data_IF_211712108618
#
_entry.id   IF_211712108618
#
_cell.length_a   1.000
_cell.length_b   1.000
_cell.length_c   1.000
_cell.angle_alpha   90.00
_cell.angle_beta   90.00
_cell.angle_gamma   90.00
#
_symmetry.space_group_name_H-M   'P 1'
#
loop_
_entity.id
_entity.type
_entity.pdbx_description
1 polymer ?
#
# COMPACT_ATOMS: atom_id res chain seq x y z
N UNK A 1 6.60 -4.21 -24.49
CA UNK A 1 6.04 -5.67 -24.19
C UNK A 1 7.14 -6.19 -22.87
N UNK A 2 6.72 -5.62 -21.20
CA UNK A 2 7.57 -5.85 -20.32
C UNK A 2 7.35 -6.72 -19.86
N UNK A 3 8.67 -7.43 -20.15
CA UNK A 3 9.86 -8.24 -18.76
C UNK A 3 10.16 -7.23 -18.25
N UNK A 4 10.28 -7.76 -16.86
CA UNK A 4 11.26 -6.78 -16.35
C UNK A 4 12.44 -6.37 -16.84
N UNK A 5 12.76 -4.81 -16.69
CA UNK A 5 14.09 -4.61 -17.48
C UNK A 5 15.75 -5.29 -16.84
N UNK A 6 16.99 -5.18 -17.66
CA UNK A 6 17.57 -5.51 -16.98
C UNK A 6 18.23 -5.31 -15.38
N UNK A 7 17.73 -3.67 -15.15
CA UNK A 7 18.14 -3.33 -14.14
C UNK A 7 17.18 -4.62 -12.69
N UNK A 8 15.95 -4.61 -13.16
CA UNK A 8 14.95 -5.47 -11.88
C UNK A 8 14.93 -6.83 -12.32
N UNK A 9 15.59 -7.41 -13.12
CA UNK A 9 15.92 -8.56 -12.86
C UNK A 9 17.23 -8.76 -11.80
N UNK A 10 18.36 -7.72 -11.45
CA UNK A 10 19.38 -7.77 -10.88
C UNK A 10 18.17 -7.98 -9.57
N UNK A 11 17.62 -6.99 -9.46
CA UNK A 11 16.66 -7.14 -8.18
C UNK A 11 16.22 -8.13 -8.06
N UNK A 12 15.41 -8.54 -8.56
CA UNK A 12 14.60 -9.84 -8.62
C UNK A 12 15.26 -10.71 -7.99
N UNK A 13 16.90 -10.61 -8.99
CA UNK A 13 17.43 -12.15 -8.30
C UNK A 13 17.74 -11.91 -6.85
N UNK A 14 17.85 -11.00 -5.96
CA UNK A 14 18.45 -10.69 -5.05
C UNK A 14 17.41 -10.93 -4.05
N UNK A 15 16.20 -10.45 -4.31
CA UNK A 15 14.63 -10.60 -3.84
C UNK A 15 15.09 -12.38 -3.48
N UNK A 16 14.81 -12.76 -4.86
CA UNK A 16 14.47 -14.37 -5.03
C UNK A 16 15.89 -15.15 -3.93
N UNK A 17 16.60 -14.50 -3.49
CA UNK A 17 18.33 -15.25 -2.18
C UNK A 17 17.87 -14.67 -1.41
N UNK A 18 16.44 -14.34 -0.93
CA UNK A 18 16.30 -14.33 0.30
C UNK A 18 15.35 -14.83 1.18
N UNK A 19 15.10 -15.92 0.36
CA UNK A 19 14.18 -17.23 0.58
C UNK A 19 14.73 -18.62 0.27
N UNK A 20 14.00 -19.55 0.89
CA UNK A 20 14.91 -20.62 0.99
C UNK A 20 13.85 -21.13 -0.40
N UNK A 21 13.24 -21.16 -0.31
CA UNK A 21 12.12 -21.26 -2.01
C UNK A 21 11.69 -20.26 -3.14
N UNK A 22 11.99 -20.55 -4.00
CA UNK A 22 12.36 -19.04 -5.08
C UNK A 22 10.48 -18.63 -5.16
N UNK A 23 9.78 -19.77 -5.32
CA UNK A 23 8.42 -19.34 -5.30
C UNK A 23 7.96 -18.40 -4.09
N UNK A 24 8.80 -18.70 -2.50
CA UNK A 24 8.06 -17.53 -1.42
C UNK A 24 8.39 -15.80 -2.10
N UNK A 25 9.42 -16.02 -2.94
CA UNK A 25 9.74 -14.31 -3.61
C UNK A 25 8.60 -13.56 -4.30
N UNK A 26 6.99 -14.49 -4.98
CA UNK A 26 5.97 -14.09 -5.73
C UNK A 26 6.04 -12.48 -5.35
N UNK A 27 5.26 -12.52 -3.84
CA UNK A 27 4.25 -11.27 -3.76
C UNK A 27 5.55 -9.92 -4.00
N UNK A 28 6.60 -10.13 -3.39
CA UNK A 28 7.60 -8.61 -3.87
C UNK A 28 8.11 -8.62 -5.18
N UNK A 29 8.11 -9.41 -5.69
CA UNK A 29 8.38 -10.07 -7.56
C UNK A 29 7.33 -9.26 -8.35
N UNK A 30 5.98 -9.40 -7.92
CA UNK A 30 4.86 -8.46 -8.56
C UNK A 30 4.69 -7.40 -8.23
N UNK A 31 5.03 -7.13 -7.52
CA UNK A 31 5.64 -5.38 -6.58
C UNK A 31 6.44 -5.21 -7.75
N UNK A 32 7.48 -5.45 -7.70
CA UNK A 32 8.62 -5.09 -9.12
C UNK A 32 7.93 -4.45 -10.40
N UNK A 33 7.09 -5.51 -10.46
CA UNK A 33 6.64 -5.39 -12.04
C UNK A 33 5.47 -4.30 -12.06
N UNK A 34 5.16 -4.24 -11.26
CA UNK A 34 3.76 -3.40 -10.84
C UNK A 34 4.26 -1.85 -10.69
N UNK A 35 5.96 -1.84 -10.10
CA UNK A 35 6.62 -0.84 -10.19
C UNK A 35 6.91 0.19 -11.51
N UNK A 36 7.30 -0.73 -12.11
CA UNK A 36 8.02 -0.77 -13.77
C UNK A 36 6.83 -0.60 -14.73
N UNK A 37 5.98 -1.14 -14.63
CA UNK A 37 4.58 -0.44 -16.02
C UNK A 37 3.15 -0.28 -15.23
N UNK A 38 3.29 0.16 -13.64
CA UNK A 38 2.17 0.92 -13.17
C UNK A 38 1.25 -0.10 -12.92
N UNK A 39 1.33 -1.16 -13.70
CA UNK A 39 0.13 -2.37 -13.51
C UNK A 39 1.19 -3.94 -13.85
N UNK A 40 0.25 -5.21 -13.55
CA UNK A 40 1.11 -6.42 -13.76
C UNK A 40 0.58 -6.93 -15.11
N UNK A 41 1.64 -7.17 -15.70
CA UNK A 41 0.92 -7.75 -17.52
C UNK A 41 1.61 -9.00 -17.03
N UNK A 42 0.71 -9.76 -18.72
CA UNK A 42 0.96 -11.75 -18.71
C UNK A 42 2.45 -11.23 -18.89
N UNK A 43 2.96 -10.77 -19.86
CA UNK A 43 4.24 -10.99 -20.09
C UNK A 43 5.52 -10.78 -18.86
N UNK A 44 5.50 -10.18 -17.57
CA UNK A 44 5.78 -9.90 -16.66
C UNK A 44 5.56 -11.13 -15.89
N UNK A 45 4.20 -11.84 -15.34
CA UNK A 45 4.07 -13.09 -14.94
C UNK A 45 4.72 -14.21 -15.49
N UNK A 46 4.92 -14.15 -16.94
CA UNK A 46 5.60 -15.37 -17.61
C UNK A 46 6.95 -14.94 -17.12
N UNK A 47 7.73 -14.45 -17.14
CA UNK A 47 8.81 -13.32 -16.61
C UNK A 47 8.99 -14.03 -15.44
N UNK A 48 8.36 -13.64 -14.21
CA UNK A 48 8.66 -14.36 -13.05
C UNK A 48 8.41 -15.35 -12.65
N UNK A 49 7.58 -16.41 -13.82
CA UNK A 49 7.09 -17.55 -13.59
C UNK A 49 8.95 -18.18 -13.82
N UNK A 50 9.69 -17.48 -14.65
CA UNK A 50 10.77 -18.53 -15.75
C UNK A 50 11.62 -18.21 -14.14
N UNK A 51 11.71 -17.16 -13.79
CA UNK A 51 12.80 -16.53 -12.63
C UNK A 51 12.30 -17.96 -11.38
N UNK A 52 11.41 -18.12 -10.75
CA UNK A 52 11.43 -18.84 -10.06
C UNK A 52 10.90 -20.10 -9.94
N UNK A 53 11.23 -20.42 -11.20
CA UNK A 53 10.56 -22.09 -11.68
C UNK A 53 8.88 -22.35 -11.15
N UNK A 54 8.12 -21.93 -11.65
CA UNK A 54 6.72 -21.81 -11.71
C UNK A 54 5.93 -22.08 -12.84
N UNK A 55 5.01 -22.00 -12.82
CA UNK A 55 3.71 -22.16 -14.09
C UNK A 55 3.30 -20.42 -14.03
N UNK A 56 2.78 -19.99 -15.34
CA UNK A 56 2.52 -18.29 -15.33
C UNK A 56 0.65 -18.57 -14.62
N UNK A 57 0.52 -19.58 -13.99
CA UNK A 57 -1.10 -19.81 -13.89
C UNK A 57 -0.74 -19.95 -12.38
N UNK A 58 0.30 -20.23 -11.97
CA UNK A 58 0.76 -20.34 -10.31
C UNK A 58 0.74 -18.63 -9.96
N UNK A 59 1.49 -17.86 -10.75
CA UNK A 59 2.10 -16.67 -10.94
C UNK A 59 0.36 -15.78 -10.35
N UNK A 60 -0.44 -16.21 -11.68
CA UNK A 60 -1.70 -15.61 -11.70
C UNK A 60 -2.83 -15.71 -10.95
N UNK A 61 -2.71 -17.11 -10.22
CA UNK A 61 -3.49 -17.24 -8.73
C UNK A 61 -2.76 -16.79 -8.08
N UNK A 62 -1.50 -16.49 -7.30
CA UNK A 62 -1.34 -15.42 -6.29
C UNK A 62 -1.59 -14.06 -6.80
N UNK A 63 -1.24 -13.65 -7.81
CA UNK A 63 -1.25 -12.17 -8.12
C UNK A 63 -3.08 -12.03 -7.78
N UNK A 64 -3.70 -12.68 -8.57
CA UNK A 64 -5.26 -12.52 -8.38
C UNK A 64 -5.90 -12.44 -6.93
N UNK A 65 -5.66 -13.10 -6.01
CA UNK A 65 -5.99 -13.06 -4.91
C UNK A 65 -5.58 -11.54 -4.02
N UNK A 66 -4.65 -11.11 -4.32
CA UNK A 66 -4.27 -9.75 -3.84
C UNK A 66 -4.64 -8.59 -4.48
N UNK A 67 -5.59 -7.98 -4.13
CA UNK A 67 -5.84 -6.82 -4.22
C UNK A 67 -5.01 -5.43 -4.93
N UNK A 68 -3.65 -5.85 -3.85
CA UNK A 68 -2.68 -4.69 -4.81
C UNK A 68 -2.70 -5.08 -5.99
N UNK A 69 -2.51 -5.88 -6.61
CA UNK A 69 -2.16 -5.71 -8.54
C UNK A 69 -3.40 -5.38 -9.03
N UNK A 70 -2.73 -4.74 -9.77
CA UNK A 70 -3.63 -4.47 -10.99
C UNK A 70 -2.88 -5.21 -12.13
N UNK A 71 -4.20 -5.49 -12.72
CA UNK A 71 -4.05 -6.39 -14.23
C UNK A 71 -4.22 -5.33 -15.24
N UNK A 72 -4.82 -4.06 -15.07
CA UNK A 72 -5.09 -2.90 -16.19
C UNK A 72 -4.37 -1.54 -15.78
N UNK A 73 -3.87 -0.84 -16.77
CA UNK A 73 -3.43 -0.23 -16.83
C UNK A 73 -4.02 0.91 -15.84
N UNK A 74 -3.18 1.65 -14.53
CA UNK A 74 -3.98 2.45 -14.32
C UNK A 74 -3.54 4.07 -14.12
N UNK A 75 -3.77 5.55 -13.84
CA UNK A 75 -2.99 6.69 -13.76
C UNK A 75 -1.42 6.43 -12.62
N UNK A 76 -1.07 7.60 -13.15
CA UNK A 76 0.50 7.47 -12.54
C UNK A 76 0.33 8.04 -11.21
N UNK A 77 -0.99 8.16 -10.52
CA UNK A 77 -0.97 8.42 -9.10
C UNK A 77 -2.27 7.56 -8.79
N UNK A 78 -1.87 6.40 -8.29
CA UNK A 78 -3.03 5.45 -7.11
C UNK A 78 -3.63 6.42 -5.52
N UNK A 79 -4.52 6.56 -5.79
CA UNK A 79 -5.14 7.17 -4.75
C UNK A 79 -5.85 6.31 -4.25
N UNK A 80 -5.51 5.63 -2.79
CA UNK A 80 -6.59 4.77 -2.18
C UNK A 80 -7.01 5.61 -1.00
N UNK A 81 -8.04 5.77 -0.79
CA UNK A 81 -9.10 6.25 0.37
C UNK A 81 -9.61 5.25 1.14
N UNK A 82 -9.19 5.26 2.40
CA UNK A 82 -9.35 4.28 3.62
C UNK A 82 -10.96 5.01 3.59
N UNK A 83 -12.24 4.18 3.61
CA UNK A 83 -13.38 4.09 4.11
C UNK A 83 -13.71 3.12 4.96
N UNK A 84 -12.56 2.28 5.90
CA UNK A 84 -13.22 1.89 6.79
C UNK A 84 -13.60 2.15 8.28
N UNK A 85 -14.31 1.64 9.30
CA UNK A 85 -14.55 2.29 10.42
C UNK A 85 -14.09 3.44 11.14
N UNK A 86 -12.91 3.65 11.47
CA UNK A 86 -12.40 4.85 12.09
C UNK A 86 -12.31 6.00 10.98
N UNK A 87 -12.24 5.69 9.92
CA UNK A 87 -12.53 6.61 8.68
C UNK A 87 -13.72 6.96 8.41
N UNK A 88 -14.90 6.06 8.39
CA UNK A 88 -16.05 6.59 7.89
C UNK A 88 -16.58 7.46 9.10
N UNK A 89 -16.22 7.41 10.36
CA UNK A 89 -16.46 8.27 11.42
C UNK A 89 -16.05 9.22 11.57
N UNK A 90 -14.88 10.00 10.55
CA UNK A 90 -14.21 10.78 10.54
C UNK A 90 -14.25 11.55 9.47
N UNK A 91 -15.09 11.42 8.65
CA UNK A 91 -15.42 11.51 7.16
C UNK A 91 -14.55 11.35 6.01
N UNK A 92 -14.57 9.75 6.11
CA UNK A 92 -13.87 9.24 4.85
C UNK A 92 -14.58 8.86 3.51
N UNK A 93 -15.84 8.43 3.95
CA UNK A 93 -16.90 8.84 2.57
C UNK A 93 -16.94 10.30 1.81
N UNK A 94 -17.26 11.12 2.83
CA UNK A 94 -17.28 12.83 2.29
C UNK A 94 -15.99 12.80 1.50
N UNK A 95 -14.73 12.51 2.21
CA UNK A 95 -13.63 12.71 1.01
C UNK A 95 -13.56 11.68 0.25
N UNK A 96 -14.30 10.57 -0.19
CA UNK A 96 -14.08 9.63 -1.46
C UNK A 96 -15.01 10.38 -2.17
N UNK A 97 -16.28 11.10 -1.45
CA UNK A 97 -17.34 11.83 -2.19
C UNK A 97 -16.74 13.27 -3.46
N UNK A 98 -15.86 13.86 -1.78
CA UNK A 98 -15.33 15.12 -2.41
C UNK A 98 -13.89 14.69 -3.75
N UNK A 99 -13.67 13.42 -3.45
CA UNK A 99 -12.23 13.01 -4.78
C UNK A 99 -13.03 12.81 -6.25
N UNK A 100 -14.11 11.69 -5.99
CA UNK A 100 -15.01 11.84 -6.65
C UNK A 100 -15.39 13.18 -7.76
N UNK A 101 -16.21 14.26 -6.86
CA UNK A 101 -16.04 15.54 -7.56
C UNK A 101 -14.85 16.10 -8.10
N UNK A 102 -13.72 16.24 -7.42
CA UNK A 102 -12.79 16.91 -8.23
C UNK A 102 -12.15 16.32 -9.23
N UNK A 103 -11.64 15.35 -9.09
CA UNK A 103 -11.44 14.19 -10.23
C UNK A 103 -12.38 14.17 -11.61
N UNK A 104 -13.71 13.87 -11.31
CA UNK A 104 -14.50 13.51 -12.06
C UNK A 104 -14.86 12.65 -12.65
N UNK A 105 -14.17 11.46 -11.54
CA UNK A 105 -14.22 9.90 -11.79
C UNK A 105 -14.53 9.22 -10.41
N UNK A 106 -15.03 8.01 -11.04
CA UNK A 106 -15.12 7.25 -9.80
C UNK A 106 -14.35 6.17 -9.33
N UNK A 107 -14.82 5.56 -7.84
CA UNK A 107 -13.89 4.60 -7.52
C UNK A 107 -13.28 3.30 -8.46
N UNK A 108 -12.27 2.76 -8.88
CA UNK A 108 -11.75 1.79 -9.72
C UNK A 108 -11.41 2.50 -11.33
N UNK A 109 -12.01 3.74 -11.31
CA UNK A 109 -11.65 4.89 -12.93
C UNK A 109 -10.28 5.48 -12.89
N UNK A 110 -9.82 5.81 -13.88
CA UNK A 110 -8.94 6.70 -14.12
C UNK A 110 -9.02 7.82 -15.07
N UNK A 111 -8.64 8.83 -14.97
CA UNK A 111 -8.72 10.28 -15.51
C UNK A 111 -8.56 10.41 -16.75
N UNK A 112 -8.84 11.34 -17.76
CA UNK A 112 -8.26 11.21 -18.78
C UNK A 112 -7.11 11.62 -19.02
N UNK A 113 -6.64 12.44 -18.55
CA UNK A 113 -5.28 12.70 -18.61
C UNK A 113 -4.33 11.64 -18.09
N UNK A 114 -4.74 10.44 -17.81
CA UNK A 114 -4.14 9.38 -17.11
C UNK A 114 -3.08 9.49 -15.89
N UNK A 115 -3.04 10.37 -15.06
CA UNK A 115 -2.64 11.16 -14.10
C UNK A 115 -3.23 10.44 -12.76
N UNK A 116 -4.95 9.92 -12.68
CA UNK A 116 -5.05 10.00 -11.29
C UNK A 116 -6.35 8.69 -11.66
N UNK A 117 -5.70 7.60 -10.55
CA UNK A 117 -6.96 6.50 -10.55
C UNK A 117 -7.34 6.99 -8.70
N UNK A 118 -8.70 6.52 -9.01
CA UNK A 118 -9.10 6.62 -7.31
C UNK A 118 -9.82 5.02 -7.04
N UNK A 119 -9.69 4.82 -5.41
CA UNK A 119 -9.99 3.57 -5.45
C UNK A 119 -10.40 3.58 -3.87
N UNK A 120 -11.39 3.48 -3.34
CA UNK A 120 -12.20 3.27 -2.33
C UNK A 120 -11.35 1.96 -1.39
N UNK A 121 -10.54 1.61 -0.11
CA UNK A 121 -9.67 0.42 -0.10
C UNK A 121 -10.04 0.63 1.64
N UNK A 122 -10.13 -0.71 2.06
CA UNK A 122 -10.25 -1.30 3.38
C UNK A 122 -9.17 -0.49 4.17
N UNK A 123 -9.33 -1.39 5.29
CA UNK A 123 -7.82 -0.43 6.55
C UNK A 123 -6.71 -0.51 6.74
N UNK A 124 -6.20 0.94 6.15
CA UNK A 124 -4.76 0.73 5.76
C UNK A 124 -3.76 1.00 7.09
N UNK A 125 -4.29 0.87 8.03
CA UNK A 125 -3.68 0.73 9.41
C UNK A 125 -3.37 1.93 10.01
N UNK A 126 -4.43 3.42 9.37
CA UNK A 126 -3.61 4.16 10.34
C UNK A 126 -4.78 4.74 10.69
N UNK A 127 -5.43 4.30 11.50
CA UNK A 127 -6.69 4.54 12.37
C UNK A 127 -6.44 5.41 13.43
N UNK A 128 -5.05 5.99 14.30
CA UNK A 128 -4.72 7.38 14.87
C UNK A 128 -5.05 8.59 14.35
N UNK A 129 -4.74 8.26 12.74
CA UNK A 129 -4.80 9.60 12.10
C UNK A 129 -5.78 9.82 10.89
N UNK A 130 -6.63 8.75 11.20
CA UNK A 130 -8.26 9.37 10.61
C UNK A 130 -8.66 10.52 10.26
N UNK A 131 -9.08 10.99 9.24
CA UNK A 131 -9.14 10.21 7.75
C UNK A 131 -7.88 10.45 7.02
N UNK A 132 -7.61 9.17 6.74
CA UNK A 132 -6.52 8.67 5.76
C UNK A 132 -6.42 8.47 4.72
N UNK A 133 -5.58 8.46 3.35
CA UNK A 133 -5.24 8.00 2.47
C UNK A 133 -4.07 7.88 1.78
N UNK A 134 -3.85 6.98 0.77
CA UNK A 134 -2.13 6.86 0.15
C UNK A 134 -2.69 7.12 -1.38
N UNK A 135 -1.06 8.17 -1.46
CA UNK A 135 -0.84 8.02 -2.99
C UNK A 135 0.14 7.14 -3.44
N UNK A 136 0.20 5.85 -3.86
CA UNK A 136 1.13 5.11 -4.63
C UNK A 136 2.15 4.65 -3.51
N UNK A 137 1.29 4.25 -2.39
CA UNK A 137 1.94 3.56 -1.24
C UNK A 137 2.52 4.76 0.05
N UNK A 138 2.69 6.42 -0.25
CA UNK A 138 2.89 7.35 0.41
C UNK A 138 1.56 7.62 1.21
N UNK A 139 1.76 7.48 2.50
CA UNK A 139 0.78 8.06 3.93
C UNK A 139 0.06 9.42 3.24
N UNK A 140 -0.90 9.67 3.53
CA UNK A 140 -1.54 11.52 3.83
C UNK A 140 -2.57 10.59 5.26
N UNK A 141 -2.63 11.60 6.18
CA UNK A 141 -3.29 11.69 7.62
C UNK A 141 -3.16 12.81 8.05
N UNK A 142 -4.77 12.64 8.66
CA UNK A 142 -5.90 13.25 9.14
C UNK A 142 -6.43 14.67 7.83
N UNK A 143 -6.13 14.23 6.48
CA UNK A 143 -6.43 14.91 5.84
C UNK A 143 -7.42 15.61 5.39
N UNK A 144 -7.39 16.66 4.63
CA UNK A 144 -8.84 17.62 4.70
C UNK A 144 -9.14 17.41 3.46
N UNK A 145 -10.63 18.31 3.00
CA UNK A 145 -10.56 18.25 1.38
C UNK A 145 -10.17 19.43 0.91
N UNK A 146 -9.79 20.44 1.32
CA UNK A 146 -9.22 21.28 1.01
C UNK A 146 -7.43 20.85 0.65
N UNK A 147 -6.65 20.33 1.78
CA UNK A 147 -5.41 19.92 1.32
C UNK A 147 -5.22 18.74 0.58
N UNK A 148 -6.48 17.88 0.43
CA UNK A 148 -7.05 16.85 -0.76
C UNK A 148 -6.66 17.45 -1.88
N UNK A 149 -7.13 18.92 -2.35
CA UNK A 149 -7.22 19.64 -3.52
C UNK A 149 -6.29 20.09 -3.54
N UNK A 150 -5.13 20.85 -2.42
CA UNK A 150 -3.64 20.96 -2.74
C UNK A 150 -2.89 20.12 -2.94
N UNK A 151 -3.03 19.05 -2.78
CA UNK A 151 -2.68 17.73 -2.67
C UNK A 151 -2.10 17.02 -4.35
N UNK A 152 -3.57 17.57 -5.04
CA UNK A 152 -4.29 17.01 -6.72
C UNK A 152 -3.34 17.72 -7.20
N UNK A 153 -3.77 19.22 -6.69
CA UNK A 153 -2.93 20.25 -7.51
C UNK A 153 -1.17 20.26 -7.83
N UNK A 154 -0.71 19.67 -6.64
CA UNK A 154 1.21 19.85 -6.17
C UNK A 154 0.86 18.22 -7.45
N UNK A 155 0.62 17.24 -7.09
CA UNK A 155 0.92 16.51 -8.17
C UNK A 155 0.84 16.34 -9.73
N UNK A 156 -0.56 17.17 -9.99
CA UNK A 156 -0.52 17.67 -11.13
C UNK A 156 0.61 18.68 -11.90
N UNK A 157 1.10 19.17 -11.06
CA UNK A 157 2.16 20.32 -11.24
C UNK A 157 3.76 19.73 -11.05
N UNK A 158 3.88 18.50 -10.64
CA UNK A 158 5.33 17.26 -10.30
C UNK A 158 5.77 18.46 -9.35
N UNK A 159 5.12 18.92 -8.50
CA UNK A 159 5.75 19.57 -7.47
C UNK A 159 6.20 18.63 -6.13
N UNK A 160 6.25 16.95 -6.39
CA UNK A 160 6.04 15.96 -5.02
C UNK A 160 7.10 15.00 -5.78
N UNK A 161 8.37 15.40 -5.32
CA UNK A 161 9.30 14.91 -5.34
C UNK A 161 9.48 12.98 -4.44
N UNK A 162 8.72 13.22 -3.49
CA UNK A 162 8.64 12.06 -2.51
C UNK A 162 7.83 11.03 -2.75
N UNK A 163 6.91 11.23 -3.65
CA UNK A 163 6.03 10.06 -4.18
C UNK A 163 6.56 9.45 -5.49
N UNK A 164 6.78 8.40 -5.59
CA UNK A 164 6.88 7.87 -7.24
C UNK A 164 6.10 7.35 -7.92
N UNK A 165 6.67 7.51 -8.94
CA UNK A 165 5.34 7.29 -10.25
C UNK A 165 4.67 6.44 -10.28
N UNK A 166 4.89 4.61 -9.40
CA UNK A 166 4.45 4.00 -8.95
C UNK A 166 4.43 3.45 -7.96
N UNK A 167 3.77 2.48 -7.08
CA UNK A 167 3.71 2.15 -5.78
C UNK A 167 4.90 1.22 -5.38
N UNK A 168 5.89 1.96 -4.17
CA UNK A 168 7.29 1.39 -4.46
C UNK A 168 6.67 0.79 -2.89
N UNK A 169 6.17 -0.76 -2.36
CA UNK A 169 6.27 -0.63 -0.90
C UNK A 169 7.32 -0.71 -0.19
N UNK A 170 9.12 -0.83 -0.74
CA UNK A 170 10.01 -1.06 0.13
C UNK A 170 10.60 0.38 0.84
N UNK A 171 9.80 1.48 0.59
CA UNK A 171 10.49 2.50 1.46
C UNK A 171 10.08 3.03 2.80
N UNK A 172 8.54 2.54 3.05
CA UNK A 172 8.12 2.18 4.36
C UNK A 172 8.47 2.24 5.66
N UNK A 173 10.03 2.28 5.72
CA UNK A 173 10.29 2.24 7.36
C UNK A 173 9.58 3.09 8.54
N UNK A 174 8.39 3.08 8.95
CA UNK A 174 8.01 3.75 9.96
C UNK A 174 8.92 4.05 11.38
N UNK A 175 9.29 4.88 11.34
CA UNK A 175 10.34 5.33 12.57
C UNK A 175 9.59 5.93 13.85
N UNK A 176 9.34 5.52 14.48
CA UNK A 176 8.91 5.95 15.84
C UNK A 176 9.42 6.18 16.63
N UNK A 177 9.84 7.81 17.00
CA UNK A 177 10.51 8.44 17.92
C UNK A 177 10.16 7.66 19.72
N UNK A 178 11.56 7.81 20.20
CA UNK A 178 11.65 7.32 21.13
C UNK A 178 10.61 7.54 22.60
N UNK A 179 10.35 9.18 22.10
CA UNK A 179 9.49 9.90 23.11
C UNK A 179 8.07 9.43 22.90
N UNK A 180 7.56 8.99 21.26
CA UNK A 180 6.45 8.46 21.15
C UNK A 180 6.14 6.94 21.48
N UNK A 181 7.02 6.36 21.59
CA UNK A 181 7.10 4.56 21.88
C UNK A 181 6.06 4.75 23.22
N UNK A 182 5.10 3.55 22.62
CA UNK A 182 3.91 3.24 23.51
C UNK A 182 4.52 2.45 25.08
N UNK A 183 4.76 3.32 25.90
CA UNK A 183 5.55 2.72 27.27
C UNK A 183 6.19 1.35 27.39
N UNK A 184 6.84 0.78 26.36
CA UNK A 184 7.56 -0.55 25.68
C UNK A 184 8.55 -0.50 27.01
N UNK A 185 8.41 -1.08 28.24
CA UNK A 185 8.85 -1.57 29.28
C UNK A 185 9.53 -2.77 28.38
N UNK A 186 10.31 -3.28 29.25
CA UNK A 186 11.20 -4.82 28.77
C UNK A 186 10.29 -5.73 29.19
N UNK A 187 10.06 -7.11 29.05
CA UNK A 187 9.31 -8.00 29.61
C UNK A 187 9.48 -8.18 31.25
N UNK A 188 11.34 -7.45 31.58
CA UNK A 188 11.77 -7.60 33.00
C UNK A 188 11.26 -6.77 33.44
N UNK A 189 10.71 -5.41 33.07
CA UNK A 189 10.87 -4.28 33.60
C UNK A 189 9.19 -4.26 33.89
N UNK A 190 8.35 -5.28 33.29
CA UNK A 190 6.91 -5.02 33.19
C UNK A 190 6.48 -5.30 34.61
N UNK A 191 5.48 -4.74 34.87
CA UNK A 191 4.70 -5.15 36.32
C UNK A 191 3.63 -5.74 36.40
N UNK A 192 3.21 -6.25 36.84
CA UNK A 192 2.11 -7.27 36.55
C UNK A 192 0.82 -6.43 36.75
N UNK A 193 -0.10 -6.52 35.38
CA UNK A 193 -1.21 -5.67 34.90
C UNK A 193 -2.10 -5.76 36.34
N UNK A 194 -2.39 -4.32 36.74
CA UNK A 194 -3.14 -4.56 38.46
C UNK A 194 -4.90 -5.02 37.98
N UNK A 195 -5.48 -5.56 36.37
CA UNK A 195 -6.13 -6.26 36.10
C UNK A 195 -6.09 -7.69 36.77
N UNK A 196 -5.09 -8.39 36.48
CA UNK A 196 -4.53 -9.78 36.91
C UNK A 196 -4.49 -9.78 37.93
N UNK A 197 -4.58 -8.91 38.73
CA UNK A 197 -4.40 -9.58 40.27
C UNK A 197 -5.65 -9.75 40.94
N UNK A 198 -7.12 -9.73 40.26
CA UNK A 198 -8.81 -9.75 41.06
C UNK A 198 -8.96 -11.27 40.36
N UNK A 199 -8.04 -11.63 39.45
CA UNK A 199 -8.46 -13.37 39.18
C UNK A 199 -7.52 -14.26 40.12
N UNK A 200 -6.74 -13.95 40.91
CA UNK A 200 -6.28 -14.70 41.37
C UNK A 200 -6.58 -14.79 43.13
N UNK A 201 -7.34 -13.94 43.25
CA UNK A 201 -8.24 -14.22 44.44
C UNK A 201 -9.78 -14.92 44.42
N UNK A 202 -10.03 -14.86 43.35
CA UNK A 202 -11.38 -15.53 42.98
C UNK A 202 -11.52 -17.93 43.14
N UNK A 203 -9.65 -17.94 43.32
CA UNK A 203 -9.54 -19.13 43.44
C UNK A 203 -8.96 -19.59 44.83
N UNK A 204 -9.24 -19.01 46.12
CA UNK A 204 -9.26 -19.58 47.21
C UNK A 204 -10.77 -19.88 47.68
#
# INVERSE_FOLDING_TARGET
MARLTPDNVEIALEIIGRYPRPKSALIPLLHLAQEQDGHVTDEAMAHIAELVGVSAAEVLGTASFYEMFKFEPVGRYMVNICTNISCQLMGGEELLEHAEHTLGIRPGQTTADGLFTIEDVECIAACTEAPCLQVNYRYFHRITNEEFDQLVADLRAGARNDIPAHGTLARVRQRIPVDRRAGVVTPEDTAQPVWLAGSQEAKS
#
